data_IF_479083181757
#
_entry.id   IF_479083181757
#
_cell.length_a   1.000
_cell.length_b   1.000
_cell.length_c   1.000
_cell.angle_alpha   90.00
_cell.angle_beta   90.00
_cell.angle_gamma   90.00
#
_symmetry.space_group_name_H-M   'P 1'
#
loop_
_entity.id
_entity.type
_entity.pdbx_description
1 polymer ?
#
# COMPACT_ATOMS: atom_id res chain seq x y z
N UNK A 1 -19.52 -4.17 -2.69
CA UNK A 1 -20.78 -5.12 -2.45
C UNK A 1 -21.02 -6.33 -1.11
N UNK A 2 -22.04 -5.84 -0.73
CA UNK A 2 -21.85 -6.88 0.50
C UNK A 2 -21.71 -8.26 0.43
N UNK A 3 -20.79 -8.82 1.21
CA UNK A 3 -20.37 -10.73 1.12
C UNK A 3 -19.35 -10.53 0.23
N UNK A 4 -18.80 -9.88 -0.15
CA UNK A 4 -17.35 -10.07 -0.67
C UNK A 4 -16.66 -10.09 0.99
N UNK A 5 -15.66 -11.55 0.28
CA UNK A 5 -14.86 -11.53 1.40
C UNK A 5 -13.42 -10.66 1.19
N UNK A 6 -12.63 -9.83 1.87
CA UNK A 6 -11.31 -8.91 1.66
C UNK A 6 -10.23 -9.50 2.35
N UNK A 7 -9.15 -10.14 1.76
CA UNK A 7 -8.29 -11.00 2.94
C UNK A 7 -6.93 -10.19 2.02
N UNK A 8 -6.21 -9.40 3.39
CA UNK A 8 -4.87 -8.63 3.20
C UNK A 8 -4.00 -8.99 4.47
N UNK A 9 -3.24 -9.86 3.90
CA UNK A 9 -2.57 -10.51 4.65
C UNK A 9 -2.68 -11.74 5.30
N UNK A 10 -2.82 -11.69 7.06
CA UNK A 10 -3.33 -12.49 7.55
C UNK A 10 -4.71 -12.07 8.58
N UNK A 11 -5.21 -10.89 7.72
CA UNK A 11 -7.02 -10.52 7.62
C UNK A 11 -7.56 -10.83 6.91
N UNK A 12 -8.58 -11.37 7.45
CA UNK A 12 -9.83 -12.04 6.17
C UNK A 12 -11.26 -11.77 6.93
N UNK A 13 -11.98 -10.33 6.36
CA UNK A 13 -13.00 -10.10 6.55
C UNK A 13 -14.39 -10.25 5.44
N UNK A 14 -15.58 -10.40 6.10
CA UNK A 14 -16.73 -10.10 4.96
C UNK A 14 -16.82 -8.39 4.81
N UNK A 15 -16.64 -7.97 3.72
CA UNK A 15 -17.10 -6.60 3.66
C UNK A 15 -18.46 -6.22 3.89
N UNK A 16 -19.34 -4.99 3.74
CA UNK A 16 -19.94 -4.64 3.64
C UNK A 16 -20.74 -3.65 2.03
N UNK A 17 -21.62 -3.05 1.75
CA UNK A 17 -21.68 -2.76 0.95
C UNK A 17 -20.49 -1.62 -0.05
N UNK A 18 -19.47 -1.27 0.98
CA UNK A 18 -18.45 -0.85 0.23
C UNK A 18 -17.10 -0.84 0.77
N UNK A 19 -16.10 -1.01 0.61
CA UNK A 19 -14.89 -1.20 1.01
C UNK A 19 -13.99 -0.28 0.59
N UNK A 20 -12.86 0.91 0.88
CA UNK A 20 -11.76 1.08 0.10
C UNK A 20 -10.54 0.95 1.27
N UNK A 21 -9.40 0.11 0.39
CA UNK A 21 -8.56 -0.15 1.42
C UNK A 21 -7.22 0.91 0.48
N UNK A 22 -6.33 1.34 1.14
CA UNK A 22 -4.83 1.53 0.52
C UNK A 22 -3.72 0.52 1.05
N UNK A 23 -2.85 0.01 0.15
CA UNK A 23 -1.92 -0.61 0.16
C UNK A 23 -0.86 0.17 -0.35
N UNK A 24 0.34 -0.32 1.12
CA UNK A 24 1.83 0.36 0.28
C UNK A 24 2.82 -0.45 0.59
N UNK A 25 2.57 -1.78 0.95
CA UNK A 25 3.26 -3.45 1.23
C UNK A 25 3.14 -3.81 -0.60
N UNK A 26 5.14 -3.69 -0.70
CA UNK A 26 5.12 -3.96 -2.10
C UNK A 26 4.63 -5.15 -1.89
N UNK A 27 4.98 -6.69 -1.17
CA UNK A 27 4.63 -7.92 -0.81
C UNK A 27 3.62 -8.33 -0.44
N UNK A 28 2.58 -7.27 0.11
CA UNK A 28 1.67 -7.81 0.96
C UNK A 28 0.20 -8.17 -0.06
N UNK A 29 0.40 -9.46 0.30
CA UNK A 29 -0.58 -10.00 -0.59
C UNK A 29 -2.11 -9.94 0.21
N UNK A 30 -3.16 -9.53 -1.53
CA UNK A 30 -4.45 -9.47 -1.23
C UNK A 30 -5.54 -9.76 -2.33
N UNK A 31 -6.92 -9.92 -1.98
CA UNK A 31 -7.38 -10.45 -2.96
C UNK A 31 -9.14 -10.06 -1.97
N UNK A 32 -9.72 -9.92 -3.06
CA UNK A 32 -10.96 -10.02 -2.91
C UNK A 32 -12.02 -11.20 -3.59
N UNK A 33 -12.80 -12.13 -2.70
CA UNK A 33 -13.33 -12.64 -3.12
C UNK A 33 -14.92 -13.19 -2.94
N UNK A 34 -15.72 -13.23 -4.07
CA UNK A 34 -17.18 -13.43 -3.92
C UNK A 34 -17.56 -13.87 -2.87
N UNK A 35 -17.33 -14.83 -2.01
CA UNK A 35 -17.61 -15.27 -1.25
C UNK A 35 -19.49 -15.71 -1.17
N UNK A 36 -19.76 -14.62 -0.31
CA UNK A 36 -21.61 -14.75 0.16
C UNK A 36 -22.23 -14.13 -0.91
N UNK A 37 -21.70 -12.92 -1.41
CA UNK A 37 -21.73 -11.81 -2.86
C UNK A 37 -22.63 -12.73 -3.60
N UNK A 38 -24.07 -11.81 -3.74
CA UNK A 38 -24.51 -12.35 -4.23
C UNK A 38 -25.35 -11.57 -5.78
N UNK A 39 -24.40 -10.63 -5.43
CA UNK A 39 -25.17 -9.14 -6.62
C UNK A 39 -24.12 -9.51 -7.79
N UNK A 40 -24.98 -9.07 -8.64
CA UNK A 40 -24.56 -9.77 -10.53
C UNK A 40 -23.48 -8.60 -10.86
N UNK A 41 -23.50 -7.80 -10.41
CA UNK A 41 -22.78 -6.13 -10.95
C UNK A 41 -21.71 -6.06 -9.46
N UNK A 42 -20.60 -6.00 -9.60
CA UNK A 42 -19.71 -5.93 -8.43
C UNK A 42 -18.55 -4.63 -9.57
N UNK A 43 -18.34 -3.33 -8.71
CA UNK A 43 -18.08 -2.54 -9.37
C UNK A 43 -17.07 -2.06 -8.38
N UNK A 44 -15.49 -2.23 -9.45
CA UNK A 44 -14.28 -2.28 -8.34
C UNK A 44 -13.46 -1.30 -9.48
N UNK A 45 -12.55 -0.03 -8.71
CA UNK A 45 -11.75 0.32 -8.81
C UNK A 45 -10.59 0.36 -8.25
N UNK A 46 -9.70 -0.16 -9.29
CA UNK A 46 -8.14 0.09 -8.60
C UNK A 46 -7.22 1.29 -8.98
N UNK A 47 -6.43 1.92 -8.05
CA UNK A 47 -5.42 2.63 -8.75
C UNK A 47 -4.12 2.41 -8.65
N UNK A 48 -3.56 1.93 -9.33
CA UNK A 48 -2.04 2.25 -8.71
C UNK A 48 -1.29 2.89 -9.36
N UNK A 49 -0.16 3.36 -7.98
CA UNK A 49 0.71 4.59 -8.28
C UNK A 49 2.09 3.90 -7.65
N UNK A 50 3.06 4.76 -8.52
CA UNK A 50 4.56 4.39 -7.78
C UNK A 50 4.85 5.08 -6.75
N UNK A 51 5.34 4.73 -5.84
CA UNK A 51 6.30 5.08 -4.17
C UNK A 51 7.03 6.42 -4.97
N UNK A 52 7.40 6.69 -6.08
CA UNK A 52 8.19 7.91 -6.53
C UNK A 52 7.25 9.08 -7.43
N UNK A 53 6.21 8.85 -7.72
CA UNK A 53 5.13 9.96 -7.85
C UNK A 53 5.06 10.77 -7.24
N UNK A 54 5.54 11.21 -6.21
CA UNK A 54 5.97 12.03 -5.03
C UNK A 54 7.43 11.99 -5.23
N UNK A 55 7.98 13.03 -5.55
CA UNK A 55 9.31 12.90 -5.03
C UNK A 55 9.36 13.10 -3.66
N UNK A 56 10.79 12.55 -3.14
CA UNK A 56 10.79 12.37 -1.69
C UNK A 56 10.85 13.43 -0.99
N UNK A 57 12.05 14.82 -1.59
CA UNK A 57 11.82 15.76 -0.81
C UNK A 57 10.32 16.63 -1.01
N UNK A 58 9.44 16.46 -1.32
CA UNK A 58 8.41 17.57 -1.79
C UNK A 58 7.25 16.36 -0.59
N UNK A 59 7.22 14.60 -0.32
CA UNK A 59 6.15 14.18 0.90
C UNK A 59 7.38 14.72 2.75
N UNK A 60 8.42 15.08 2.26
CA UNK A 60 9.08 15.65 3.26
C UNK A 60 8.90 16.98 4.17
N UNK A 61 8.06 18.03 3.71
CA UNK A 61 7.09 18.83 4.03
C UNK A 61 5.79 18.26 4.88
N UNK A 62 5.91 18.98 5.76
CA UNK A 62 5.27 19.04 7.27
C UNK A 62 3.88 19.28 6.68
N UNK A 63 3.36 19.69 5.55
CA UNK A 63 2.42 19.63 5.18
C UNK A 63 1.91 18.49 4.71
N UNK A 64 2.64 17.53 4.71
CA UNK A 64 2.44 16.18 3.89
C UNK A 64 2.44 15.29 5.41
N UNK A 65 2.58 15.62 6.23
CA UNK A 65 3.09 14.87 7.34
C UNK A 65 2.07 13.59 7.64
N UNK A 66 0.68 13.95 7.57
CA UNK A 66 -0.54 13.29 7.71
C UNK A 66 -0.83 12.48 6.42
N UNK A 67 -0.28 12.40 5.44
CA UNK A 67 -0.20 11.25 4.24
C UNK A 67 0.87 10.57 4.30
N UNK A 68 2.10 11.18 4.73
CA UNK A 68 3.27 10.21 4.78
C UNK A 68 2.81 9.05 6.09
N UNK A 69 2.53 9.44 7.36
CA UNK A 69 2.09 8.22 8.37
C UNK A 69 0.68 7.45 8.06
N UNK A 70 -0.10 8.09 6.81
CA UNK A 70 -0.82 6.85 6.28
C UNK A 70 -0.20 6.19 5.86
N UNK A 71 0.80 6.31 4.52
CA UNK A 71 1.22 5.49 3.64
C UNK A 71 2.10 4.58 4.19
N UNK A 72 2.61 5.09 5.61
CA UNK A 72 3.27 3.99 6.24
C UNK A 72 2.42 2.88 7.19
N UNK A 73 1.71 3.69 7.45
CA UNK A 73 0.62 2.34 8.06
C UNK A 73 0.14 1.69 7.23
N UNK A 74 -0.12 2.20 6.03
CA UNK A 74 -0.38 1.07 4.57
C UNK A 74 -0.07 0.28 4.33
N UNK A 75 1.27 -0.06 4.78
CA UNK A 75 2.61 -0.90 4.94
C UNK A 75 1.58 -2.25 5.31
N UNK A 76 0.95 -2.34 5.99
CA UNK A 76 0.35 -3.42 6.91
C UNK A 76 -1.23 -3.35 6.02
N UNK A 77 -1.44 -2.91 4.96
CA UNK A 77 -3.13 -2.59 4.28
C UNK A 77 -3.58 -1.87 5.50
N UNK A 78 -4.85 -0.55 5.01
CA UNK A 78 -5.34 -0.11 6.07
C UNK A 78 -7.05 0.36 5.09
N UNK A 79 -8.07 -0.14 6.03
CA UNK A 79 -9.63 0.00 5.52
C UNK A 79 -10.07 1.25 6.17
N UNK A 80 -10.65 2.35 5.48
CA UNK A 80 -11.17 2.96 5.79
C UNK A 80 -12.45 2.82 6.18
N UNK A 81 -12.69 3.87 7.46
CA UNK A 81 -14.03 3.99 7.81
C UNK A 81 -15.90 4.58 6.62
N UNK A 82 -16.86 3.97 6.57
CA UNK A 82 -18.12 4.59 5.74
C UNK A 82 -17.84 6.02 5.61
N UNK A 83 -17.46 6.91 6.53
CA UNK A 83 -17.29 8.22 5.95
C UNK A 83 -16.56 9.02 5.13
N UNK A 84 -15.04 7.73 5.83
CA UNK A 84 -13.92 8.51 4.69
C UNK A 84 -14.33 7.88 3.28
N UNK A 85 -14.70 6.95 3.24
CA UNK A 85 -15.20 6.45 1.91
C UNK A 85 -16.29 7.45 0.85
N UNK A 86 -17.02 7.71 1.70
CA UNK A 86 -18.27 8.81 1.06
C UNK A 86 -17.61 10.12 1.00
N UNK A 87 -16.85 10.61 1.79
CA UNK A 87 -16.27 11.75 1.41
C UNK A 87 -15.69 11.85 -0.22
N UNK A 88 -14.78 10.63 -0.41
CA UNK A 88 -14.12 10.66 -1.57
C UNK A 88 -14.48 9.86 -2.78
N UNK A 89 -15.39 9.30 -2.50
CA UNK A 89 -16.25 8.56 -3.55
C UNK A 89 -16.47 8.71 -5.23
N UNK A 90 -17.09 10.18 -4.94
CA UNK A 90 -17.27 10.88 -6.55
C UNK A 90 -15.81 11.35 -7.21
N UNK A 91 -15.04 11.55 -6.29
CA UNK A 91 -13.30 11.98 -6.66
C UNK A 91 -13.06 10.36 -7.19
N UNK A 92 -12.85 9.41 -6.44
CA UNK A 92 -12.29 8.09 -7.29
C UNK A 92 -12.80 7.61 -8.35
N UNK A 93 -14.20 8.34 -8.31
CA UNK A 93 -15.08 7.95 -9.63
C UNK A 93 -14.69 8.68 -10.39
N UNK A 94 -14.71 10.07 -10.67
CA UNK A 94 -14.15 10.68 -11.57
C UNK A 94 -12.30 10.39 -12.05
N UNK A 95 -11.79 10.11 -10.70
CA UNK A 95 -10.41 9.73 -11.59
C UNK A 95 -10.20 8.47 -11.96
N UNK A 96 -10.96 7.47 -11.90
CA UNK A 96 -11.35 6.13 -12.87
C UNK A 96 -11.23 6.73 -14.06
N UNK A 97 -12.36 7.31 -14.06
CA UNK A 97 -13.09 7.95 -15.75
C UNK A 97 -12.79 8.98 -16.51
N UNK A 98 -12.41 10.41 -16.05
CA UNK A 98 -12.34 11.58 -16.57
C UNK A 98 -11.07 11.73 -16.86
N UNK A 99 -9.98 11.55 -15.99
CA UNK A 99 -8.59 12.58 -15.36
C UNK A 99 -7.73 11.43 -16.44
N UNK A 100 -6.76 13.02 -16.54
CA UNK A 100 -5.65 12.56 -17.14
C UNK A 100 -4.16 13.71 -16.67
N UNK A 101 -3.08 13.15 -16.81
CA UNK A 101 -2.04 14.17 -16.51
C UNK A 101 -1.82 14.59 -15.23
N UNK A 102 -1.47 15.48 -14.76
CA UNK A 102 -1.17 16.43 -13.93
C UNK A 102 -2.39 16.67 -13.36
N UNK A 103 -3.77 17.04 -13.82
CA UNK A 103 -4.55 16.92 -12.95
C UNK A 103 -5.16 15.91 -12.19
N UNK A 104 -5.19 14.41 -12.72
CA UNK A 104 -5.27 12.80 -11.94
C UNK A 104 -4.17 13.34 -10.78
N UNK A 105 -2.93 13.77 -11.12
CA UNK A 105 -2.37 13.51 -9.90
C UNK A 105 -2.36 14.51 -9.24
N UNK A 106 -3.24 15.65 -8.92
CA UNK A 106 -3.28 16.59 -8.08
C UNK A 106 -4.45 16.14 -7.52
N UNK A 107 -5.61 15.61 -8.18
CA UNK A 107 -6.97 14.94 -7.62
C UNK A 107 -6.98 13.67 -6.50
N UNK A 108 -5.62 12.87 -7.25
CA UNK A 108 -5.48 11.72 -6.26
C UNK A 108 -4.74 12.30 -5.13
N UNK A 109 -3.65 13.22 -5.38
CA UNK A 109 -2.98 14.36 -3.82
C UNK A 109 -4.00 14.43 -2.99
N UNK A 110 -5.55 15.21 -3.51
CA UNK A 110 -6.16 15.53 -2.61
C UNK A 110 -6.83 14.36 -1.83
N UNK A 111 -7.15 13.48 -2.96
CA UNK A 111 -8.00 12.06 -2.30
C UNK A 111 -7.23 11.67 -1.15
N UNK A 112 -5.72 11.21 -1.20
CA UNK A 112 -4.58 11.01 -0.07
C UNK A 112 -5.14 11.42 1.16
N UNK A 113 -4.95 13.00 0.94
CA UNK A 113 -4.84 14.40 1.89
C UNK A 113 -6.01 13.95 2.92
N UNK A 114 -7.19 14.31 2.08
CA UNK A 114 -8.78 13.70 3.04
C UNK A 114 -9.01 12.73 3.35
N UNK A 115 -8.39 11.10 2.98
CA UNK A 115 -7.93 10.37 3.71
C UNK A 115 -6.89 10.18 4.74
N UNK A 116 -6.03 11.15 4.75
CA UNK A 116 -5.14 11.11 6.03
C UNK A 116 -5.27 11.64 7.25
N UNK A 117 -6.85 12.27 6.90
CA UNK A 117 -7.28 13.29 8.32
C UNK A 117 -8.16 12.42 9.40
N UNK A 118 -8.44 11.04 8.61
CA UNK A 118 -9.15 9.94 9.20
C UNK A 118 -8.15 8.70 10.26
N UNK A 119 -8.09 9.46 11.40
CA UNK A 119 -7.19 8.59 12.25
C UNK A 119 -8.26 7.01 12.77
N UNK A 120 -9.17 6.79 12.45
CA UNK A 120 -9.91 5.56 13.05
C UNK A 120 -9.66 4.35 11.50
N UNK A 121 -8.98 5.04 10.90
CA UNK A 121 -8.50 3.74 9.57
C UNK A 121 -7.75 2.14 10.15
N UNK A 122 -8.35 1.22 10.36
CA UNK A 122 -8.18 -0.10 10.89
C UNK A 122 -7.21 -0.40 10.05
N UNK A 123 -5.86 -0.80 11.01
CA UNK A 123 -4.52 -1.87 10.26
C UNK A 123 -5.30 -3.40 9.69
N UNK A 124 -4.97 -3.97 9.07
CA UNK A 124 -5.58 -4.76 8.82
C UNK A 124 -4.59 -6.13 8.50
N UNK A 125 -2.99 -6.25 8.35
CA UNK A 125 -2.26 -7.01 8.33
C UNK A 125 -1.38 -6.88 9.59
N UNK A 126 -1.09 -7.91 10.56
CA UNK A 126 0.15 -8.03 11.67
C UNK A 126 1.43 -7.60 10.81
N UNK A 127 2.45 -6.90 11.39
CA UNK A 127 4.24 -6.74 10.58
C UNK A 127 4.38 -7.62 10.61
N UNK A 128 4.39 -8.97 11.02
CA UNK A 128 4.95 -10.00 10.22
C UNK A 128 4.38 -10.46 9.04
N UNK A 129 3.56 -9.92 8.57
CA UNK A 129 2.98 -10.57 7.18
C UNK A 129 3.33 -9.73 6.08
N UNK A 130 3.25 -7.63 6.46
CA UNK A 130 3.88 -7.19 6.13
C UNK A 130 5.30 -7.14 5.48
N UNK A 131 5.51 -7.49 5.67
CA UNK A 131 7.53 -7.64 5.87
C UNK A 131 7.99 -5.90 5.57
N UNK A 132 7.38 -5.33 6.39
CA UNK A 132 8.09 -4.15 6.93
C UNK A 132 9.29 -4.03 6.23
N UNK A 133 9.38 -3.20 5.25
CA UNK A 133 10.96 -2.67 5.14
C UNK A 133 11.65 -1.64 5.74
N UNK A 134 11.96 -1.83 7.29
CA UNK A 134 12.58 -0.78 8.17
C UNK A 134 14.42 -0.63 7.01
N UNK A 135 14.27 0.80 7.01
CA UNK A 135 15.76 1.26 6.21
C UNK A 135 16.62 0.92 6.68
N UNK A 136 16.55 0.17 7.50
CA UNK A 136 18.20 -0.53 8.39
C UNK A 136 18.47 -2.00 7.16
N UNK A 137 17.40 -2.66 7.51
CA UNK A 137 17.11 -4.18 6.95
C UNK A 137 17.49 -4.28 5.02
N UNK A 138 16.39 -3.20 4.94
CA UNK A 138 16.72 -2.95 2.92
C UNK A 138 17.66 -2.66 2.45
N UNK A 139 18.84 -1.85 3.03
CA UNK A 139 20.21 -1.87 2.83
C UNK A 139 21.27 -2.78 2.83
N UNK A 140 21.34 -3.79 4.11
CA UNK A 140 21.63 -5.15 4.21
C UNK A 140 21.28 -6.13 3.09
N UNK A 141 19.84 -6.40 3.40
CA UNK A 141 19.38 -6.76 2.12
C UNK A 141 19.91 -6.35 0.51
N UNK A 142 19.67 -5.28 0.25
CA UNK A 142 20.19 -4.92 -0.66
C UNK A 142 21.65 -5.32 -1.25
N UNK A 143 22.64 -4.84 -0.18
CA UNK A 143 23.83 -4.81 -0.15
C UNK A 143 24.28 -6.52 -0.43
N UNK A 144 23.51 -7.74 0.03
CA UNK A 144 23.85 -8.63 -0.28
C UNK A 144 23.25 -9.49 -1.57
N UNK A 145 22.21 -8.68 -1.77
CA UNK A 145 21.65 -9.27 -3.01
C UNK A 145 21.85 -8.42 -4.36
N UNK A 146 22.95 -6.96 -4.46
CA UNK A 146 23.62 -6.83 -5.51
C UNK A 146 25.20 -7.88 -5.55
N UNK A 147 25.70 -8.19 -4.34
CA UNK A 147 26.64 -8.93 -4.32
C UNK A 147 26.65 -10.38 -5.12
N UNK A 148 25.07 -10.65 -4.47
CA UNK A 148 25.11 -12.24 -5.49
C UNK A 148 25.06 -11.93 -6.82
N UNK A 149 24.43 -10.97 -7.37
CA UNK A 149 24.23 -10.65 -8.56
C UNK A 149 25.30 -10.23 -9.21
N UNK A 150 26.19 -9.50 -8.87
CA UNK A 150 27.64 -8.97 -9.42
C UNK A 150 28.25 -10.56 -9.43
N UNK A 151 28.25 -11.22 -8.62
CA UNK A 151 29.43 -12.46 -8.25
C UNK A 151 28.24 -14.07 -8.34
N UNK A 152 26.95 -14.01 -9.36
CA UNK A 152 26.82 -15.41 -8.91
C UNK A 152 27.12 -16.24 -10.14
N UNK A 153 28.02 -16.19 -10.66
CA UNK A 153 29.29 -17.25 -11.53
C UNK A 153 30.66 -17.84 -10.38
N UNK A 154 30.71 -17.02 -8.97
CA UNK A 154 31.49 -17.64 -8.10
C UNK A 154 30.72 -18.15 -6.83
N UNK A 155 32.03 -18.57 -6.32
CA UNK A 155 31.80 -19.81 -5.14
C UNK A 155 31.65 -18.52 -4.24
N UNK A 156 30.11 -18.16 -3.96
CA UNK A 156 29.89 -16.87 -2.86
C UNK A 156 29.50 -17.75 -1.39
N UNK A 157 30.46 -17.40 -0.66
CA UNK A 157 30.67 -17.99 0.73
C UNK A 157 29.53 -17.13 1.59
N UNK A 158 29.00 -17.79 2.50
CA UNK A 158 27.89 -17.33 3.52
C UNK A 158 29.04 -16.15 4.52
N UNK A 159 30.01 -16.90 5.10
CA UNK A 159 30.73 -15.88 5.26
C UNK A 159 30.92 -14.56 5.31
N UNK A 160 31.40 -14.26 3.84
CA UNK A 160 31.87 -13.42 3.43
C UNK A 160 30.57 -12.18 3.36
N UNK A 161 29.14 -12.63 2.92
CA UNK A 161 28.22 -12.07 2.95
C UNK A 161 27.71 -11.47 4.54
N UNK A 162 27.98 -12.56 5.50
CA UNK A 162 27.72 -11.72 6.81
C UNK A 162 28.61 -10.93 7.60
N UNK A 163 29.88 -10.94 6.54
CA UNK A 163 30.96 -9.93 7.43
C UNK A 163 30.71 -8.50 6.43
N UNK A 164 30.00 -8.77 5.11
CA UNK A 164 29.57 -7.81 4.57
C UNK A 164 28.84 -6.89 5.04
N UNK A 165 27.52 -7.28 6.09
CA UNK A 165 26.46 -6.44 6.54
C UNK A 165 26.81 -6.37 7.61
N UNK A 166 27.70 -7.03 8.55
CA UNK A 166 28.39 -7.00 10.26
C UNK A 166 27.42 -7.57 10.80
N UNK A 167 27.38 -8.93 10.23
CA UNK A 167 26.82 -9.83 11.16
C UNK A 167 27.81 -11.27 11.13
#
# INVERSE_FOLDING_TARGET
AAGVRRVVGDSAEVISDYDLVLITGKELEHVWEQHECTSKEIREITIQFSSDLFFKNFMNKNQFDSIRRMLEKAQCGISFPMQAIMKVYNWLDKLASEEQGFYAVMHFLRILYELSLYDDAKVLSSSSFAKIETFSDSRRVQKVQKYIADHYQEDIRLNTLADMVGM
#
